data_IF_268174465386
#
_entry.id   IF_268174465386
#
_cell.length_a   1.000
_cell.length_b   1.000
_cell.length_c   1.000
_cell.angle_alpha   90.00
_cell.angle_beta   90.00
_cell.angle_gamma   90.00
#
_symmetry.space_group_name_H-M   'P 1'
#
loop_
_entity.id
_entity.type
_entity.pdbx_description
1 polymer ?
#
# COMPACT_ATOMS: atom_id res chain seq x y z
N UNK A 1 -11.79 -11.06 5.96
CA UNK A 1 -11.23 -9.57 5.38
C UNK A 1 -11.03 -10.17 4.12
N UNK A 2 -11.07 -9.19 2.88
CA UNK A 2 -10.89 -9.25 1.42
C UNK A 2 -9.89 -8.88 0.78
N UNK A 3 -9.10 -10.13 0.21
CA UNK A 3 -8.55 -9.65 -0.57
C UNK A 3 -8.62 -8.56 -1.94
N UNK A 4 -9.85 -8.88 -2.51
CA UNK A 4 -10.28 -8.30 -3.52
C UNK A 4 -10.26 -6.62 -3.61
N UNK A 5 -10.57 -6.53 -1.88
CA UNK A 5 -11.28 -5.29 -2.04
C UNK A 5 -9.88 -4.08 -1.52
N UNK A 6 -8.60 -4.94 -0.67
CA UNK A 6 -7.79 -4.67 -0.30
C UNK A 6 -7.18 -4.41 -1.44
N UNK A 7 -6.96 -5.31 -2.59
CA UNK A 7 -6.33 -4.48 -3.94
C UNK A 7 -6.83 -3.54 -4.39
N UNK A 8 -8.24 -2.98 -4.58
CA UNK A 8 -8.88 -1.96 -5.15
C UNK A 8 -8.67 -0.92 -4.65
N UNK A 9 -9.33 -0.59 -3.22
CA UNK A 9 -8.57 0.69 -2.31
C UNK A 9 -6.70 0.68 -2.25
N UNK A 10 -5.86 -0.44 -2.50
CA UNK A 10 -4.86 -0.08 -2.41
C UNK A 10 -4.47 0.75 -3.97
N UNK A 11 -4.71 0.30 -5.16
CA UNK A 11 -5.01 0.58 -6.30
C UNK A 11 -5.64 2.24 -6.56
N UNK A 12 -6.37 2.29 -5.93
CA UNK A 12 -7.19 3.13 -5.72
C UNK A 12 -6.32 4.53 -5.02
N UNK A 13 -5.70 4.41 -4.08
CA UNK A 13 -4.87 5.13 -3.18
C UNK A 13 -3.49 5.78 -3.95
N UNK A 14 -2.50 4.14 -4.43
CA UNK A 14 -1.48 4.63 -5.41
C UNK A 14 -1.88 5.17 -6.73
N UNK A 15 -3.05 5.30 -7.28
CA UNK A 15 -3.35 6.35 -8.09
C UNK A 15 -3.95 7.42 -8.27
N UNK A 16 -4.76 7.86 -6.76
CA UNK A 16 -4.82 9.20 -6.18
C UNK A 16 -3.97 10.21 -6.15
N UNK A 17 -2.90 9.24 -5.20
CA UNK A 17 -0.97 9.65 -5.00
C UNK A 17 -0.75 10.01 -5.89
N UNK A 18 -0.79 9.32 -6.67
CA UNK A 18 0.20 9.72 -8.20
C UNK A 18 -0.36 10.79 -9.04
N UNK A 19 -1.86 11.13 -9.25
CA UNK A 19 -2.77 12.03 -9.52
C UNK A 19 -2.30 13.42 -8.79
N UNK A 20 -2.26 13.13 -7.16
CA UNK A 20 -2.24 14.83 -6.49
C UNK A 20 -0.90 15.16 -6.69
N UNK A 21 0.29 14.12 -6.70
CA UNK A 21 1.75 14.39 -6.82
C UNK A 21 1.91 15.51 -8.04
N UNK A 22 1.30 15.13 -9.30
CA UNK A 22 1.90 15.56 -10.61
C UNK A 22 1.05 16.77 -10.31
N UNK A 23 -0.33 16.77 -9.83
CA UNK A 23 -0.93 17.83 -9.50
C UNK A 23 -0.33 19.55 -9.22
N UNK A 24 0.19 18.82 -8.11
CA UNK A 24 1.32 19.49 -6.77
C UNK A 24 2.53 20.07 -7.45
N UNK A 25 3.22 19.18 -8.41
CA UNK A 25 4.14 19.92 -9.09
C UNK A 25 3.77 20.37 -10.07
N UNK A 26 2.54 20.31 -10.97
CA UNK A 26 2.29 20.98 -12.01
C UNK A 26 1.90 22.34 -11.64
N UNK A 27 1.29 23.12 -10.25
CA UNK A 27 0.93 24.06 -9.84
C UNK A 27 2.14 24.62 -9.07
N UNK A 28 2.30 24.13 -8.31
CA UNK A 28 3.41 24.80 -7.19
C UNK A 28 4.83 24.69 -7.87
N UNK A 29 5.16 23.98 -8.61
CA UNK A 29 6.80 23.81 -9.32
C UNK A 29 7.53 22.87 -8.08
N UNK A 30 6.58 22.16 -7.11
CA UNK A 30 7.30 21.65 -5.93
C UNK A 30 7.21 19.89 -5.85
N UNK A 31 8.48 19.34 -6.08
CA UNK A 31 8.36 17.79 -5.87
C UNK A 31 8.16 17.21 -4.29
N UNK A 32 6.77 16.77 -3.93
CA UNK A 32 6.70 15.95 -2.46
C UNK A 32 6.78 14.76 -2.78
N UNK A 33 7.33 14.17 -4.14
CA UNK A 33 7.90 12.91 -3.78
C UNK A 33 8.64 12.36 -3.08
N UNK A 34 8.26 11.21 -2.01
CA UNK A 34 9.11 11.09 -1.33
C UNK A 34 9.55 9.47 -1.06
N UNK A 35 10.30 8.69 -1.10
CA UNK A 35 10.00 7.16 0.00
C UNK A 35 9.01 6.75 1.00
N UNK A 36 8.75 7.39 1.63
CA UNK A 36 7.42 7.39 2.43
C UNK A 36 5.95 7.47 1.91
N UNK A 37 5.91 8.11 0.63
CA UNK A 37 4.33 7.71 -0.15
C UNK A 37 4.08 6.48 -0.70
N UNK A 38 5.46 5.75 -0.68
CA UNK A 38 5.21 4.04 -1.20
C UNK A 38 4.24 3.30 -0.19
N UNK A 39 4.29 3.71 1.32
CA UNK A 39 3.54 2.78 2.09
C UNK A 39 1.98 3.41 2.27
N UNK A 40 1.94 4.05 2.17
CA UNK A 40 0.63 5.05 2.49
C UNK A 40 -0.58 4.17 1.58
N UNK A 41 -0.58 3.39 0.34
CA UNK A 41 -1.57 2.66 -0.18
C UNK A 41 -1.49 1.43 0.62
N UNK A 42 -0.96 0.48 1.50
CA UNK A 42 -0.70 -0.39 2.14
C UNK A 42 -1.52 -0.03 3.25
N UNK A 43 -0.99 1.10 4.34
CA UNK A 43 -1.75 1.59 5.28
C UNK A 43 -3.61 2.00 4.89
N UNK A 44 -3.69 2.69 4.36
CA UNK A 44 -5.30 2.82 3.69
C UNK A 44 -5.96 2.09 3.93
N UNK A 45 -5.43 1.00 2.66
CA UNK A 45 -6.27 0.03 2.44
C UNK A 45 -6.66 -1.46 3.30
N UNK A 46 -5.39 -1.33 4.05
CA UNK A 46 -5.63 -2.42 5.64
C UNK A 46 -6.58 -1.66 6.36
N UNK A 47 -6.36 -0.22 6.76
CA UNK A 47 -7.40 0.52 7.65
C UNK A 47 -8.52 0.16 7.38
N UNK A 48 -9.01 0.56 5.88
CA UNK A 48 -10.59 0.06 5.17
C UNK A 48 -10.82 -1.64 5.99
N UNK A 49 -10.13 -2.33 5.14
CA UNK A 49 -10.15 -3.91 5.55
C UNK A 49 -10.65 -3.88 7.20
N UNK A 50 -9.87 -3.24 7.88
CA UNK A 50 -9.48 -3.42 9.27
C UNK A 50 -11.01 -2.92 10.11
N UNK A 51 -11.07 -1.98 9.43
CA UNK A 51 -13.13 -0.98 9.74
C UNK A 51 -14.05 -2.11 8.77
N UNK A 52 -13.87 -2.31 8.00
CA UNK A 52 -14.96 -3.64 6.85
C UNK A 52 -15.31 -4.85 8.04
N UNK A 53 -14.15 -5.36 8.34
CA UNK A 53 -14.29 -6.42 9.49
C UNK A 53 -14.94 -6.28 10.81
N UNK A 54 -14.30 -5.21 11.47
CA UNK A 54 -15.09 -4.87 12.54
C UNK A 54 -16.40 -4.25 12.61
N UNK A 55 -16.82 -3.28 11.25
CA UNK A 55 -18.14 -3.53 10.79
C UNK A 55 -19.17 -4.68 10.69
N UNK A 56 -18.55 -6.05 9.76
CA UNK A 56 -19.06 -7.02 10.03
C UNK A 56 -19.27 -8.89 10.84
N UNK A 57 -18.29 -8.08 11.95
CA UNK A 57 -18.14 -8.84 13.08
C UNK A 57 -18.45 -8.54 14.23
N UNK A 58 -18.83 -7.51 14.70
CA UNK A 58 -18.54 -6.41 15.57
C UNK A 58 -17.68 -6.51 16.82
N UNK A 59 -16.47 -7.37 16.38
CA UNK A 59 -15.35 -8.19 17.03
C UNK A 59 -14.08 -7.23 17.03
N UNK A 60 -12.75 -7.50 17.18
CA UNK A 60 -11.38 -7.21 16.78
C UNK A 60 -11.14 -8.69 16.37
N UNK A 61 -10.27 -8.31 14.78
CA UNK A 61 -9.51 -9.47 14.55
C UNK A 61 -8.73 -10.11 15.23
N UNK A 62 -8.75 -11.37 15.42
CA UNK A 62 -7.74 -12.00 16.01
C UNK A 62 -6.12 -11.85 15.56
N UNK A 63 -5.15 -12.23 16.26
CA UNK A 63 -3.61 -12.01 16.04
C UNK A 63 -3.11 -13.25 14.90
N UNK A 64 -4.08 -13.70 14.77
CA UNK A 64 -3.83 -15.11 14.00
C UNK A 64 -4.15 -15.03 12.51
N UNK A 65 -5.87 -14.15 12.50
CA UNK A 65 -6.47 -13.53 11.47
C UNK A 65 -5.61 -12.45 10.82
N UNK A 66 -5.10 -11.31 11.76
CA UNK A 66 -4.51 -10.48 11.33
C UNK A 66 -2.81 -10.95 10.11
N UNK A 67 -2.39 -11.69 10.75
CA UNK A 67 -1.18 -12.70 10.83
C UNK A 67 -1.13 -12.99 8.81
N UNK A 68 -2.57 -14.12 9.20
CA UNK A 68 -2.85 -14.40 7.78
C UNK A 68 -3.15 -13.44 6.94
N UNK A 69 -3.57 -12.68 7.21
CA UNK A 69 -4.09 -11.84 5.95
C UNK A 69 -2.67 -10.81 5.36
N UNK A 70 -1.64 -10.40 6.56
CA UNK A 70 -0.57 -9.60 6.21
C UNK A 70 0.04 -10.48 5.40
N UNK A 71 0.33 -11.73 5.01
CA UNK A 71 1.12 -12.76 4.67
C UNK A 71 0.49 -12.79 3.02
N UNK A 72 -1.05 -12.70 3.12
CA UNK A 72 -1.39 -12.68 1.76
C UNK A 72 -1.65 -11.45 0.64
N UNK A 73 -2.08 -10.30 1.69
CA UNK A 73 -1.83 -8.81 1.60
C UNK A 73 -0.06 -8.63 1.03
N UNK A 74 0.70 -9.18 1.92
CA UNK A 74 2.32 -8.77 1.35
C UNK A 74 2.58 -9.23 -0.06
N UNK A 75 1.88 -10.80 -0.44
CA UNK A 75 2.26 -11.28 -1.81
C UNK A 75 1.17 -10.28 -2.57
N UNK A 76 -0.14 -9.58 -2.56
CA UNK A 76 -0.76 -8.82 -3.30
C UNK A 76 -0.18 -7.37 -3.66
N UNK A 77 0.11 -6.73 -2.99
CA UNK A 77 1.61 -5.68 -2.39
C UNK A 77 2.80 -5.85 -3.25
N UNK A 78 3.56 -7.09 -3.41
CA UNK A 78 4.54 -7.12 -4.10
C UNK A 78 4.21 -7.36 -5.43
N UNK A 79 3.08 -8.24 -5.99
CA UNK A 79 2.82 -8.66 -7.10
C UNK A 79 2.40 -6.99 -8.17
N UNK A 80 1.75 -6.29 -7.31
CA UNK A 80 1.01 -4.91 -7.88
C UNK A 80 2.65 -3.94 -7.81
N UNK A 81 3.39 -3.78 -6.90
CA UNK A 81 4.77 -2.82 -7.19
C UNK A 81 5.43 -3.29 -8.55
N UNK A 82 5.47 -4.88 -8.47
CA UNK A 82 6.41 -5.66 -9.40
C UNK A 82 5.70 -4.76 -11.16
N UNK A 83 4.42 -5.67 -11.06
CA UNK A 83 3.99 -5.22 -12.46
C UNK A 83 3.45 -3.44 -12.26
N UNK A 84 3.44 -2.80 -11.26
CA UNK A 84 3.36 -1.33 -11.67
C UNK A 84 5.04 -0.83 -12.42
N UNK A 85 6.05 -1.35 -11.41
CA UNK A 85 7.50 -0.87 -12.08
C UNK A 85 7.22 -1.69 -13.37
N UNK A 86 6.88 -2.67 -13.89
CA UNK A 86 7.08 -3.01 -15.12
C UNK A 86 6.42 -2.06 -16.03
N UNK A 87 5.01 -1.73 -15.93
CA UNK A 87 4.22 -0.97 -16.55
C UNK A 87 4.98 0.60 -16.92
N UNK A 88 5.35 0.76 -15.60
CA UNK A 88 5.83 2.26 -15.64
C UNK A 88 7.32 2.45 -16.93
N UNK A 89 7.94 1.29 -16.38
CA UNK A 89 9.24 1.33 -16.81
C UNK A 89 8.97 1.26 -18.52
N UNK A 90 8.36 1.18 -19.35
CA UNK A 90 7.50 1.26 -20.68
C UNK A 90 7.20 2.77 -20.93
N UNK A 91 6.91 4.14 -19.78
CA UNK A 91 6.13 4.69 -20.02
C UNK A 91 7.48 6.40 -19.34
N UNK A 92 8.35 5.78 -18.86
CA UNK A 92 9.06 6.78 -17.86
C UNK A 92 10.59 6.62 -18.03
N UNK A 93 11.07 6.84 -19.39
CA UNK A 93 12.37 6.97 -19.44
C UNK A 93 13.53 6.45 -18.41
N UNK A 94 13.70 7.16 -17.44
CA UNK A 94 14.47 7.41 -16.11
C UNK A 94 14.74 5.47 -15.44
N UNK A 95 13.23 4.85 -15.33
CA UNK A 95 13.22 3.52 -15.05
C UNK A 95 13.56 2.69 -15.91
N UNK A 96 13.67 2.75 -17.30
CA UNK A 96 14.26 1.86 -18.48
C UNK A 96 15.85 2.36 -17.94
N UNK A 97 16.11 3.30 -17.73
CA UNK A 97 17.73 3.61 -17.68
C UNK A 97 18.30 2.68 -16.65
N UNK A 98 17.99 2.51 -15.10
CA UNK A 98 17.66 2.03 -13.71
C UNK A 98 17.75 0.52 -14.60
N UNK A 99 16.62 0.13 -14.98
CA UNK A 99 16.34 -1.48 -15.05
C UNK A 99 17.82 -2.45 -16.14
N UNK A 100 18.14 -1.19 -17.05
CA UNK A 100 19.40 -1.05 -18.27
C UNK A 100 20.75 -1.43 -17.41
N UNK A 101 20.94 -0.93 -15.94
CA UNK A 101 21.97 -1.29 -15.51
C UNK A 101 21.66 -2.48 -14.42
N UNK A 102 22.51 -3.06 -14.09
CA UNK A 102 22.48 -4.55 -13.31
C UNK A 102 22.88 -4.25 -12.25
N UNK A 103 23.42 -2.95 -11.38
CA UNK A 103 23.68 -2.38 -10.12
C UNK A 103 22.23 -1.59 -10.15
N UNK A 104 21.67 -0.91 -10.85
CA UNK A 104 20.10 -0.36 -11.02
C UNK A 104 19.21 -1.18 -10.68
N UNK A 105 19.11 -2.35 -11.12
CA UNK A 105 18.15 -3.54 -11.46
C UNK A 105 18.28 -4.23 -9.98
N UNK A 106 19.22 -4.45 -9.36
CA UNK A 106 19.83 -4.59 -8.09
C UNK A 106 19.04 -3.83 -7.00
N UNK A 107 19.47 -2.27 -7.26
CA UNK A 107 19.26 -1.39 -5.91
C UNK A 107 17.66 -1.37 -6.25
N UNK A 108 16.84 -1.30 -7.40
CA UNK A 108 15.28 -0.86 -7.61
C UNK A 108 15.01 -2.48 -6.57
N UNK A 109 15.29 -4.03 -7.38
CA UNK A 109 14.92 -5.01 -6.57
C UNK A 109 14.80 -5.19 -5.23
N UNK A 110 16.11 -4.53 -4.46
CA UNK A 110 15.90 -5.06 -3.04
C UNK A 110 15.59 -3.64 -2.04
N UNK A 111 15.07 -2.16 -3.02
CA UNK A 111 14.10 -1.62 -2.61
C UNK A 111 12.51 -1.69 -2.14
N UNK A 112 12.04 -2.63 -3.67
CA UNK A 112 10.80 -3.00 -3.71
C UNK A 112 10.82 -4.49 -2.79
N UNK A 113 11.91 -4.97 -2.16
CA UNK A 113 11.28 -6.37 -1.25
C UNK A 113 11.36 -5.28 -0.26
N UNK A 114 12.41 -4.12 0.37
CA UNK A 114 12.40 -3.73 1.71
C UNK A 114 10.83 -3.03 1.45
N UNK A 115 10.38 -2.43 1.03
CA UNK A 115 9.18 -2.03 1.36
C UNK A 115 8.04 -2.52 0.72
N UNK A 116 8.36 -4.16 0.48
CA UNK A 116 6.92 -4.88 0.66
C UNK A 116 7.25 -5.64 2.20
N UNK A 117 8.34 -5.55 2.51
CA UNK A 117 8.61 -6.03 3.77
C UNK A 117 8.60 -5.06 4.66
N UNK A 118 8.38 -3.58 5.17
CA UNK A 118 7.33 -3.02 5.92
C UNK A 118 5.95 -2.80 5.58
N UNK A 119 5.84 -3.10 4.58
CA UNK A 119 4.29 -3.08 4.10
C UNK A 119 3.15 -4.47 4.40
N UNK A 120 4.17 -5.31 4.79
CA UNK A 120 3.84 -6.04 5.18
C UNK A 120 3.66 -5.98 7.26
N UNK A 121 4.33 -5.38 7.70
CA UNK A 121 4.18 -5.05 9.17
C UNK A 121 3.22 -3.92 8.99
N UNK A 122 2.99 -3.29 8.20
CA UNK A 122 1.91 -1.82 8.38
C UNK A 122 0.81 -2.52 8.34
N UNK A 123 0.21 -3.19 7.34
CA UNK A 123 -1.13 -4.21 6.90
C UNK A 123 -1.52 -4.63 8.34
N UNK A 124 -0.70 -5.09 8.92
CA UNK A 124 -1.40 -5.70 10.54
C UNK A 124 -1.14 -4.90 11.10
N UNK A 125 -0.52 -3.90 11.72
CA UNK A 125 -0.36 -2.54 12.51
C UNK A 125 -1.94 -1.54 12.05
N UNK A 126 -2.00 -1.85 10.77
CA UNK A 126 -3.17 -0.92 10.55
C UNK A 126 -4.11 -1.54 10.25
N UNK A 127 -4.81 -3.19 10.20
CA UNK A 127 -5.44 -3.38 10.37
C UNK A 127 -6.40 -3.25 11.70
N UNK A 128 -5.49 -3.53 12.55
CA UNK A 128 -5.98 -3.52 14.16
C UNK A 128 -6.39 -2.30 14.58
N UNK A 129 -5.76 -1.30 14.07
CA UNK A 129 -6.15 0.25 13.99
C UNK A 129 -7.32 0.77 12.98
N UNK A 130 -7.79 -0.10 12.46
CA UNK A 130 -8.99 0.41 11.56
C UNK A 130 -9.91 -0.15 12.20
N UNK A 131 -9.62 -1.66 12.35
CA UNK A 131 -10.74 -2.31 13.17
C UNK A 131 -11.44 -1.50 14.59
N UNK A 132 -10.10 -1.19 15.32
CA UNK A 132 -9.89 -0.32 16.41
C UNK A 132 -10.67 0.80 16.19
N UNK A 133 -10.54 1.56 15.22
CA UNK A 133 -11.27 3.38 15.52
C UNK A 133 -12.77 2.64 14.95
N UNK A 134 -13.34 1.43 14.18
CA UNK A 134 -14.71 1.32 13.98
C UNK A 134 -15.38 0.93 15.01
N UNK A 135 -14.94 0.44 15.93
CA UNK A 135 -15.96 -0.44 17.17
C UNK A 135 -15.94 0.54 18.13
N UNK A 136 -14.47 2.03 18.34
CA UNK A 136 -14.82 2.97 18.59
C UNK A 136 -16.08 3.86 18.56
N UNK A 137 -16.23 4.19 17.08
CA UNK A 137 -17.04 4.82 16.27
C UNK A 137 -18.57 4.47 16.17
N UNK A 138 -18.86 3.25 16.49
CA UNK A 138 -20.28 2.44 16.90
C UNK A 138 -20.44 2.83 18.03
N UNK A 139 -19.82 3.11 18.94
CA UNK A 139 -19.88 3.11 20.87
C UNK A 139 -20.28 4.69 20.67
N UNK A 140 -20.20 5.64 19.85
CA UNK A 140 -20.52 6.88 19.94
C UNK A 140 -21.73 7.06 19.69
N UNK A 141 -22.56 7.40 20.90
CA UNK A 141 -23.97 7.40 20.69
C UNK A 141 -24.68 8.77 19.70
#
# INVERSE_FOLDING_TARGET
>A
MKLGRFAIVYLGIMVALMVLILLVQAIFRFDISNAGMAIIPAMGAAMVEGQAFAKAQERMPEPAEMWGFARRAGIVILGLTLLSTAAFSIAVPEIKHILSQPQGTMFLLVAVLFQAMISFLLVRFFLATGAKSMLRAQKRP
#
